data_IF_161735520435
#
_entry.id   IF_161735520435
#
_cell.length_a   1.000
_cell.length_b   1.000
_cell.length_c   1.000
_cell.angle_alpha   90.00
_cell.angle_beta   90.00
_cell.angle_gamma   90.00
#
_symmetry.space_group_name_H-M   'P 1'
#
loop_
_entity.id
_entity.type
_entity.pdbx_description
1 polymer ?
#
# COMPACT_ATOMS: atom_id res chain seq x y z
N UNK A 1 -10.27 -5.66 19.91
CA UNK A 1 -9.73 -4.93 19.59
C UNK A 1 -9.96 -3.97 19.08
N UNK A 2 -9.62 -2.76 19.46
CA UNK A 2 -9.89 -1.25 18.78
C UNK A 2 -10.06 -1.37 17.47
N UNK A 3 -10.30 -1.29 17.07
CA UNK A 3 -10.67 -0.54 15.47
C UNK A 3 -10.32 0.51 15.16
N UNK A 4 -8.75 0.38 14.91
CA UNK A 4 -7.56 1.97 14.55
C UNK A 4 -8.86 2.89 13.31
N UNK A 5 -9.05 4.61 14.04
CA UNK A 5 -9.49 5.06 12.70
C UNK A 5 -8.43 5.07 11.81
N UNK A 6 -9.40 5.31 10.73
CA UNK A 6 -8.64 5.66 9.37
C UNK A 6 -8.94 7.27 8.95
N UNK A 7 -7.88 7.75 8.78
CA UNK A 7 -7.74 9.23 8.11
C UNK A 7 -7.01 9.10 6.39
N UNK A 8 -7.66 9.73 5.59
CA UNK A 8 -6.91 9.85 4.32
C UNK A 8 -6.54 11.13 4.20
N UNK A 9 -4.73 11.67 3.95
CA UNK A 9 -4.09 12.31 3.29
C UNK A 9 -4.77 13.12 2.23
N UNK A 10 -5.07 14.05 1.69
CA UNK A 10 -5.59 15.25 0.58
C UNK A 10 -5.23 14.67 -0.44
N UNK A 11 -4.30 13.83 -0.85
CA UNK A 11 -3.55 13.37 -1.62
C UNK A 11 -4.30 11.77 -1.94
N UNK A 12 -4.21 10.97 -1.01
CA UNK A 12 -5.02 9.68 -0.63
C UNK A 12 -6.54 9.80 -1.40
N UNK A 13 -7.35 10.77 -0.56
CA UNK A 13 -8.74 11.06 -1.17
C UNK A 13 -8.94 11.61 -2.55
N UNK A 14 -7.73 12.48 -3.21
CA UNK A 14 -7.69 12.98 -4.42
C UNK A 14 -7.93 11.11 -5.70
N UNK A 15 -6.87 10.72 -4.90
CA UNK A 15 -6.83 9.30 -5.66
C UNK A 15 -7.98 8.54 -5.54
N UNK A 16 -8.93 8.38 -4.65
CA UNK A 16 -10.29 7.69 -4.45
C UNK A 16 -11.25 8.02 -5.63
N UNK A 17 -11.15 9.67 -5.69
CA UNK A 17 -12.11 10.20 -6.46
C UNK A 17 -11.27 10.11 -8.02
N UNK A 18 -10.21 10.49 -8.81
CA UNK A 18 -9.53 9.40 -9.75
C UNK A 18 -9.98 8.69 -10.38
N UNK A 19 -10.07 7.25 -9.27
CA UNK A 19 -10.03 6.18 -9.83
C UNK A 19 -10.49 5.20 -9.27
N UNK A 20 -11.76 6.36 -8.90
CA UNK A 20 -13.11 5.35 -8.57
C UNK A 20 -13.04 4.37 -7.31
N UNK A 21 -12.35 4.44 -6.16
CA UNK A 21 -12.14 3.93 -5.38
C UNK A 21 -13.11 3.81 -4.09
N UNK A 22 -13.59 2.74 -4.21
CA UNK A 22 -14.50 2.64 -2.63
C UNK A 22 -13.67 2.58 -1.51
N UNK A 23 -14.03 3.47 -0.17
CA UNK A 23 -14.05 3.96 0.89
C UNK A 23 -13.56 2.14 1.63
N UNK A 24 -14.47 1.57 0.98
CA UNK A 24 -14.76 0.03 1.83
C UNK A 24 -13.24 -1.09 1.33
N UNK A 25 -12.86 -0.50 -0.12
CA UNK A 25 -12.10 -1.44 -0.50
C UNK A 25 -10.23 -1.28 0.28
N UNK A 26 -10.31 0.52 0.94
CA UNK A 26 -8.90 0.82 1.79
C UNK A 26 -9.11 -0.02 2.79
N UNK A 27 -10.75 0.21 3.64
CA UNK A 27 -10.93 -0.36 5.29
C UNK A 27 -10.30 -2.02 4.72
N UNK A 28 -10.66 -2.62 3.83
CA UNK A 28 -10.53 -4.31 3.66
C UNK A 28 -9.07 -4.41 3.84
N UNK A 29 -8.50 -3.52 3.08
CA UNK A 29 -6.85 -3.98 3.14
C UNK A 29 -6.13 -3.55 3.79
N UNK A 30 -6.68 -2.26 4.45
CA UNK A 30 -6.11 -2.25 5.85
C UNK A 30 -6.41 -3.03 7.21
N UNK A 31 -7.31 -3.91 7.60
CA UNK A 31 -7.88 -4.93 7.38
C UNK A 31 -7.05 -6.53 7.43
N UNK A 32 -7.58 -6.39 6.28
CA UNK A 32 -7.28 -7.92 5.72
C UNK A 32 -6.12 -8.04 4.49
N UNK A 33 -5.02 -7.43 4.95
CA UNK A 33 -3.71 -7.16 3.89
C UNK A 33 -3.57 -8.45 3.21
N UNK A 34 -3.43 -8.61 1.86
CA UNK A 34 -3.00 -9.87 1.10
C UNK A 34 -0.61 -9.91 1.62
N UNK A 35 -0.31 -8.31 1.51
CA UNK A 35 1.24 -8.14 1.41
C UNK A 35 1.17 -6.94 2.97
N UNK A 36 1.93 -7.23 3.59
CA UNK A 36 2.53 -6.02 4.35
C UNK A 36 4.01 -5.91 4.70
N UNK A 37 4.67 -4.57 4.31
CA UNK A 37 5.57 -3.77 4.23
C UNK A 37 6.19 -2.30 5.32
N UNK A 38 7.64 -2.34 5.42
CA UNK A 38 7.65 -1.34 5.68
C UNK A 38 9.06 -0.95 4.84
N UNK A 39 8.34 0.15 4.44
CA UNK A 39 10.01 1.00 3.67
C UNK A 39 11.03 1.94 4.21
N UNK A 40 12.14 1.07 4.42
CA UNK A 40 13.17 1.77 4.83
C UNK A 40 13.69 2.87 4.59
N UNK A 41 13.15 3.33 3.34
CA UNK A 41 13.75 4.53 2.97
C UNK A 41 12.51 5.96 3.40
N UNK A 42 11.68 5.43 3.35
CA UNK A 42 10.30 6.64 3.56
C UNK A 42 9.89 6.54 4.66
N UNK A 43 10.13 5.67 5.42
CA UNK A 43 9.44 5.36 6.83
C UNK A 43 8.39 4.66 7.13
N UNK A 44 7.58 4.75 5.84
CA UNK A 44 6.08 4.21 5.63
C UNK A 44 5.99 2.83 5.83
N UNK A 45 4.95 2.36 6.30
CA UNK A 45 4.28 1.23 6.37
C UNK A 45 3.49 0.93 4.94
N UNK A 46 3.71 -0.19 4.29
CA UNK A 46 3.06 -0.62 2.94
C UNK A 46 1.97 -1.70 3.45
N UNK A 47 1.00 -1.09 3.13
CA UNK A 47 -0.31 -2.80 2.90
C UNK A 47 -0.86 -2.85 1.33
N UNK A 48 -1.31 -4.04 0.83
CA UNK A 48 -0.82 -4.42 -0.11
C UNK A 48 -2.53 -5.19 -0.41
N UNK A 49 -3.57 -5.04 -1.13
CA UNK A 49 -4.59 -6.23 -1.27
C UNK A 49 -5.36 -5.88 -2.43
N UNK A 50 -6.12 -6.98 -2.53
CA UNK A 50 -6.78 -6.82 -4.41
C UNK A 50 -8.24 -5.62 -3.80
N UNK A 51 -8.58 -5.45 -5.03
CA UNK A 51 -9.25 -4.12 -5.60
C UNK A 51 -11.27 -5.45 -5.99
N UNK A 52 -11.89 -4.70 -5.74
CA UNK A 52 -12.77 -5.12 -6.49
C UNK A 52 -13.25 -5.68 -7.55
N UNK A 53 -12.57 -4.85 -8.21
CA UNK A 53 -11.85 -4.83 -9.90
C UNK A 53 -11.20 -5.74 -9.83
N UNK A 54 -11.62 -6.85 -10.80
CA UNK A 54 -10.53 -8.18 -11.24
C UNK A 54 -9.19 -7.35 -11.79
N UNK A 55 -8.36 -8.45 -11.56
CA UNK A 55 -6.75 -8.26 -11.70
C UNK A 55 -6.13 -7.37 -10.99
N UNK A 56 -6.69 -6.30 -10.62
CA UNK A 56 -6.35 -5.15 -9.78
C UNK A 56 -6.06 -5.48 -7.95
N UNK A 57 -4.94 -4.17 -7.77
CA UNK A 57 -4.26 -4.33 -6.52
C UNK A 57 -4.41 -3.07 -5.80
N UNK A 58 -4.90 -2.62 -5.02
CA UNK A 58 -4.15 -1.16 -4.04
C UNK A 58 -3.06 -1.76 -3.38
N UNK A 59 -2.09 -0.62 -3.39
CA UNK A 59 -0.78 -0.39 -2.51
C UNK A 59 -1.50 0.93 -1.76
N UNK A 60 -1.54 0.66 -0.53
CA UNK A 60 -1.88 1.48 0.62
C UNK A 60 -0.26 2.60 0.88
N UNK A 61 0.22 3.38 1.31
CA UNK A 61 1.23 3.74 2.01
C UNK A 61 0.34 4.48 3.09
N UNK A 62 1.26 3.99 4.33
CA UNK A 62 0.05 4.81 5.46
C UNK A 62 1.36 4.73 6.55
N UNK A 63 0.66 5.47 7.94
CA UNK A 63 1.66 5.74 8.89
C UNK A 63 0.74 5.13 10.45
N UNK A 64 0.81 4.37 11.17
CA UNK A 64 0.63 3.92 12.22
C UNK A 64 0.53 4.66 13.43
N UNK A 65 -0.38 5.24 14.32
CA UNK A 65 -0.22 6.04 15.86
C UNK A 65 -0.47 5.30 16.85
N UNK A 66 -1.38 4.13 16.43
CA UNK A 66 -2.11 3.42 17.14
C UNK A 66 -3.73 3.80 17.14
N UNK A 67 -4.25 4.40 18.00
CA UNK A 67 -5.29 4.71 17.69
C UNK A 67 -5.65 5.27 16.41
N UNK A 68 -4.99 5.71 15.53
CA UNK A 68 -5.53 6.40 14.10
C UNK A 68 -4.22 5.28 13.28
N UNK A 69 -4.25 5.12 11.97
CA UNK A 69 -3.52 4.78 10.68
C UNK A 69 -4.41 6.39 9.91
N UNK A 70 -2.96 6.62 9.56
CA UNK A 70 -3.26 7.52 8.13
C UNK A 70 -2.58 7.51 7.06
N UNK A 71 -4.14 7.32 6.40
CA UNK A 71 -3.50 6.79 4.40
C UNK A 71 -3.12 7.82 3.95
N UNK A 72 -1.42 7.75 3.59
CA UNK A 72 -0.70 8.78 2.90
C UNK A 72 -1.31 8.79 1.49
N UNK A 73 -0.89 7.61 0.77
CA UNK A 73 -1.46 7.85 -0.32
C UNK A 73 -1.95 6.29 -1.49
N UNK A 74 -2.49 5.91 -2.42
CA UNK A 74 -3.22 4.77 -2.17
C UNK A 74 -2.85 4.45 -4.16
N UNK A 75 -2.16 3.79 -4.85
CA UNK A 75 -1.98 3.30 -5.92
C UNK A 75 -2.78 2.30 -6.25
N UNK A 76 -3.48 2.09 -7.43
CA UNK A 76 -4.58 0.90 -8.19
C UNK A 76 -3.20 0.96 -9.14
N UNK A 77 -3.32 -0.41 -9.53
CA UNK A 77 -2.50 -0.99 -10.42
C UNK A 77 -3.03 -2.32 -10.83
N UNK A 78 -2.94 -2.45 -11.71
CA UNK A 78 -3.05 -3.65 -12.92
C UNK A 78 -2.51 -4.47 -13.27
N UNK A 79 -1.14 -4.26 -12.77
CA UNK A 79 0.31 -4.76 -13.56
C UNK A 79 0.14 -6.04 -11.97
N UNK A 80 0.57 -7.91 -12.78
CA UNK A 80 1.02 -8.51 -12.17
C UNK A 80 2.09 -7.95 -10.44
N UNK A 81 1.39 -8.44 -9.75
CA UNK A 81 2.78 -7.76 -8.53
C UNK A 81 3.85 -8.78 -8.54
N UNK A 82 3.81 -9.84 -8.89
CA UNK A 82 5.27 -10.69 -9.51
C UNK A 82 5.92 -9.87 -9.88
N UNK A 83 5.65 -9.71 -10.71
CA UNK A 83 7.25 -8.73 -11.88
C UNK A 83 7.33 -7.49 -11.86
N UNK A 84 6.89 -6.65 -10.89
CA UNK A 84 6.93 -5.76 -10.34
C UNK A 84 7.54 -5.02 -9.08
N UNK A 85 6.68 -6.18 -7.68
CA UNK A 85 7.53 -6.03 -6.71
C UNK A 85 8.63 -6.96 -5.89
N UNK A 86 8.12 -7.90 -6.64
CA UNK A 86 9.73 -9.03 -6.40
C UNK A 86 10.58 -9.28 -7.24
N UNK A 87 10.70 -8.66 -7.87
CA UNK A 87 12.08 -7.89 -9.12
C UNK A 87 12.83 -6.90 -8.13
N UNK A 88 11.61 -5.74 -7.51
CA UNK A 88 12.53 -4.11 -6.84
C UNK A 88 12.99 -5.00 -5.54
N UNK A 89 12.17 -6.02 -4.99
CA UNK A 89 12.50 -6.11 -3.80
C UNK A 89 14.11 -7.16 -3.55
N UNK A 90 14.02 -8.32 -4.29
CA UNK A 90 15.52 -8.62 -4.88
C UNK A 90 17.11 -7.31 -4.96
N UNK A 91 16.10 -6.43 -5.29
CA UNK A 91 17.51 -5.26 -5.81
C UNK A 91 17.55 -4.47 -4.91
N UNK A 92 16.56 -4.36 -3.27
CA UNK A 92 17.11 -3.91 -2.38
C UNK A 92 16.96 -4.98 -0.74
N UNK A 93 16.87 -5.75 -1.29
CA UNK A 93 17.55 -6.99 0.12
C UNK A 93 18.92 -7.81 -0.35
N UNK A 94 19.59 -7.28 -1.30
CA UNK A 94 20.78 -7.23 -1.09
C UNK A 94 21.67 -6.20 -1.54
N UNK A 95 23.19 -5.85 -0.83
CA UNK A 95 24.11 -5.03 -0.57
C UNK A 95 23.93 -4.91 -2.57
N UNK A 96 24.00 -3.55 -2.92
CA UNK A 96 24.12 -3.01 -4.45
C UNK A 96 25.28 -3.28 -4.11
N UNK A 97 26.14 -4.43 -4.57
CA UNK A 97 27.27 -4.66 -5.36
C UNK A 97 27.68 -4.26 -6.64
N UNK A 98 27.87 -3.43 -6.98
CA UNK A 98 28.60 -2.61 -8.18
C UNK A 98 29.60 -4.02 -8.31
N UNK A 99 29.46 -5.13 -10.26
CA UNK A 99 30.73 -5.40 -10.33
C UNK A 99 31.84 -4.75 -11.02
N UNK A 100 33.27 -4.77 -10.66
CA UNK A 100 34.13 -4.15 -10.81
C UNK A 100 34.25 -3.72 -12.50
#
# INVERSE_FOLDING_TARGET
MLMSKIILSEHAKLRLRERKIEIDEVHNVMEFPEMKFYDLKSGHFIAIGRRSVPNHWLILAYDDYGDVIEVITIIDTSKSLERGLLRKGRRLGGGFEYED
#
